data_IF_582756267845
#
_entry.id   IF_582756267845
#
_cell.length_a   1.000
_cell.length_b   1.000
_cell.length_c   1.000
_cell.angle_alpha   90.00
_cell.angle_beta   90.00
_cell.angle_gamma   90.00
#
_symmetry.space_group_name_H-M   'P 1'
#
loop_
_entity.id
_entity.type
_entity.pdbx_description
1 polymer ?
#
# COMPACT_ATOMS: atom_id res chain seq x y z
N UNK A 1 -29.12 -14.74 -3.96
CA UNK A 1 -29.07 -14.25 -2.66
C UNK A 1 -27.73 -14.53 -1.91
N UNK A 2 -26.78 -15.29 -1.67
CA UNK A 2 -25.71 -15.59 -0.83
C UNK A 2 -24.68 -14.27 -1.30
N UNK A 3 -24.85 -13.83 -2.92
CA UNK A 3 -24.00 -13.21 -3.14
C UNK A 3 -24.28 -11.45 -3.20
N UNK A 4 -25.90 -11.56 -3.06
CA UNK A 4 -25.90 -9.77 -2.85
C UNK A 4 -25.41 -9.90 -1.62
N UNK A 5 -25.81 -11.15 -0.36
CA UNK A 5 -25.59 -10.35 1.24
C UNK A 5 -23.99 -10.64 1.38
N UNK A 6 -22.89 -11.21 0.46
CA UNK A 6 -21.89 -10.99 0.17
C UNK A 6 -21.19 -9.97 0.23
N UNK A 7 -22.07 -9.16 -0.68
CA UNK A 7 -21.40 -8.08 -1.53
C UNK A 7 -21.73 -6.66 -0.50
N UNK A 8 -23.17 -6.77 0.05
CA UNK A 8 -23.48 -5.69 1.64
C UNK A 8 -22.60 -5.86 2.54
N UNK A 9 -21.93 -6.88 3.18
CA UNK A 9 -21.48 -7.07 4.59
C UNK A 9 -19.88 -6.71 4.10
N UNK A 10 -19.65 -7.12 2.58
CA UNK A 10 -17.98 -6.37 2.48
C UNK A 10 -18.12 -4.77 2.12
N UNK A 11 -19.04 -4.27 1.80
CA UNK A 11 -19.13 -2.97 1.60
C UNK A 11 -18.85 -2.38 2.63
N UNK A 12 -20.11 -2.88 4.00
CA UNK A 12 -20.21 -2.42 5.36
C UNK A 12 -18.59 -2.58 6.43
N UNK A 13 -17.80 -3.89 5.59
CA UNK A 13 -16.50 -3.46 6.20
C UNK A 13 -15.16 -2.79 6.31
N UNK A 14 -15.57 -2.63 4.48
CA UNK A 14 -14.85 -1.65 3.95
C UNK A 14 -15.11 0.00 4.63
N UNK A 15 -16.12 0.12 5.02
CA UNK A 15 -16.76 1.57 5.48
C UNK A 15 -16.23 1.35 6.83
N UNK A 16 -16.33 0.39 7.58
CA UNK A 16 -15.99 0.29 8.96
C UNK A 16 -14.55 0.30 9.31
N UNK A 17 -13.61 -0.26 8.09
CA UNK A 17 -11.95 0.29 7.78
C UNK A 17 -11.76 1.66 7.99
N UNK A 18 -12.42 2.61 6.82
CA UNK A 18 -12.21 4.34 6.26
C UNK A 18 -12.82 4.61 8.32
N UNK A 19 -13.65 4.32 8.35
CA UNK A 19 -13.96 4.64 9.72
C UNK A 19 -12.99 4.54 10.99
N UNK A 20 -12.20 3.63 11.31
CA UNK A 20 -11.75 3.12 12.06
C UNK A 20 -10.41 3.48 12.16
N UNK A 21 -9.81 3.41 10.42
CA UNK A 21 -8.38 4.07 10.25
C UNK A 21 -8.41 5.84 10.52
N UNK A 22 -9.48 6.40 10.26
CA UNK A 22 -9.66 7.92 10.91
C UNK A 22 -9.85 8.28 12.08
N UNK A 23 -10.58 7.18 13.25
CA UNK A 23 -10.30 7.22 14.59
C UNK A 23 -8.85 6.70 14.66
N UNK A 24 -8.06 5.61 14.07
CA UNK A 24 -6.83 5.12 14.94
C UNK A 24 -6.15 6.65 14.62
N UNK A 25 -5.69 7.28 13.41
CA UNK A 25 -4.76 8.44 13.34
C UNK A 25 -5.10 9.24 14.35
N UNK A 26 -6.18 9.68 14.56
CA UNK A 26 -6.67 10.99 15.93
C UNK A 26 -6.81 10.03 17.00
N UNK A 27 -7.26 9.23 17.41
CA UNK A 27 -6.71 8.55 19.10
C UNK A 27 -5.78 7.97 19.40
N UNK A 28 -4.87 7.23 18.20
CA UNK A 28 -4.26 6.02 18.83
C UNK A 28 -2.81 6.31 18.30
N UNK A 29 -2.50 7.39 17.15
CA UNK A 29 -1.36 8.07 16.79
C UNK A 29 -0.89 9.05 17.75
N UNK A 30 0.17 9.06 18.17
CA UNK A 30 0.59 9.98 19.60
C UNK A 30 0.83 11.59 18.52
N UNK A 31 0.69 12.62 19.01
CA UNK A 31 0.85 13.79 18.35
C UNK A 31 2.43 13.84 17.67
N UNK A 32 3.75 12.97 18.74
CA UNK A 32 5.15 13.19 17.89
C UNK A 32 5.12 12.48 16.99
N UNK A 33 4.34 11.05 17.02
CA UNK A 33 3.96 10.66 15.86
C UNK A 33 3.97 11.36 14.40
N UNK A 34 2.49 11.79 14.51
CA UNK A 34 2.19 12.85 13.15
C UNK A 34 3.46 13.85 13.21
N UNK A 35 3.81 14.19 14.07
CA UNK A 35 5.29 15.47 14.00
C UNK A 35 6.19 14.91 13.04
N UNK A 36 6.11 13.97 13.24
CA UNK A 36 7.33 13.23 12.78
C UNK A 36 6.96 12.52 11.15
N UNK A 37 5.85 12.35 10.70
CA UNK A 37 5.41 12.01 9.54
C UNK A 37 4.94 13.36 8.89
N UNK A 38 4.24 14.62 9.13
CA UNK A 38 4.39 15.72 8.98
C UNK A 38 5.89 16.47 8.60
N UNK A 39 7.05 16.03 9.27
CA UNK A 39 8.25 16.65 9.05
C UNK A 39 8.71 16.08 7.82
N UNK A 40 8.28 15.15 7.31
CA UNK A 40 8.44 14.63 6.00
C UNK A 40 7.65 14.30 5.27
N UNK A 41 6.98 15.50 4.85
CA UNK A 41 5.71 15.88 4.25
C UNK A 41 4.52 14.86 3.98
N UNK A 42 4.34 13.72 5.09
CA UNK A 42 3.44 13.37 4.95
C UNK A 42 1.87 14.57 5.70
N UNK A 43 0.95 14.52 5.09
CA UNK A 43 -0.14 14.77 5.51
C UNK A 43 -1.52 13.61 6.53
N UNK A 44 -1.09 13.38 7.56
CA UNK A 44 -2.47 12.32 7.95
C UNK A 44 -3.60 12.26 8.07
N UNK A 45 -4.39 13.77 7.52
CA UNK A 45 -5.74 13.54 7.28
C UNK A 45 -5.94 13.05 5.87
N UNK A 46 -4.80 12.85 5.15
CA UNK A 46 -5.02 12.56 3.49
C UNK A 46 -4.13 11.10 3.02
N UNK A 47 -3.59 10.55 4.43
CA UNK A 47 -3.00 9.09 4.36
C UNK A 47 -4.04 8.21 4.79
N UNK A 48 -4.61 7.51 3.49
CA UNK A 48 -5.57 6.66 4.33
C UNK A 48 -5.31 4.97 3.10
N UNK A 49 -5.04 4.46 3.65
CA UNK A 49 -4.96 3.08 3.31
C UNK A 49 -5.89 1.73 3.20
N UNK A 50 -6.59 2.43 4.39
CA UNK A 50 -8.32 1.88 3.40
C UNK A 50 -8.82 1.60 1.97
N UNK A 51 -8.33 2.60 1.12
CA UNK A 51 -8.36 2.94 -0.08
C UNK A 51 -7.76 0.99 -1.19
N UNK A 52 -6.27 0.77 -0.57
CA UNK A 52 -5.77 0.11 -1.05
C UNK A 52 -6.60 -1.27 -0.89
N UNK A 53 -6.66 -1.37 0.95
CA UNK A 53 -6.71 -2.70 1.38
C UNK A 53 -8.65 -3.20 0.90
N UNK A 54 -9.19 -2.28 0.28
CA UNK A 54 -10.59 -2.04 -0.09
C UNK A 54 -9.83 -3.18 -1.48
N UNK A 55 -8.89 -2.42 -2.65
CA UNK A 55 -9.19 -3.41 -3.38
C UNK A 55 -8.17 -4.55 -3.57
N UNK A 56 -7.80 -4.85 -2.39
CA UNK A 56 -7.01 -6.26 -1.77
C UNK A 56 -8.45 -6.85 -1.70
N UNK A 57 -9.41 -6.45 -0.79
CA UNK A 57 -10.46 -7.40 -0.62
C UNK A 57 -11.34 -8.00 -1.47
N UNK A 58 -11.59 -7.03 -2.07
CA UNK A 58 -12.54 -7.15 -3.48
C UNK A 58 -12.00 -7.89 -4.69
N UNK A 59 -9.93 -8.58 -4.16
CA UNK A 59 -9.71 -9.10 -5.26
C UNK A 59 -9.48 -8.27 -6.38
N UNK A 60 -9.19 -7.24 -6.61
CA UNK A 60 -9.15 -5.85 -7.04
C UNK A 60 -7.11 -6.41 -7.43
N UNK A 61 -6.77 -6.42 -6.24
CA UNK A 61 -5.35 -6.46 -6.15
C UNK A 61 -5.11 -7.64 -5.41
N UNK A 62 -3.54 -8.12 -5.48
CA UNK A 62 -3.20 -9.40 -4.40
C UNK A 62 -3.05 -8.93 -3.53
N UNK A 63 -1.95 -7.90 -3.42
CA UNK A 63 -1.68 -7.24 -1.91
C UNK A 63 -1.34 -5.74 -1.91
N UNK A 64 -1.27 -5.17 -0.54
CA UNK A 64 -1.38 -3.79 0.01
C UNK A 64 0.26 -3.84 0.41
N UNK A 65 0.71 -2.95 0.00
CA UNK A 65 1.85 -2.70 1.19
C UNK A 65 2.31 -1.11 1.38
N UNK A 66 2.20 -0.92 3.32
CA UNK A 66 2.32 -0.30 3.99
C UNK A 66 3.51 -0.33 4.26
N UNK A 67 3.91 1.19 3.96
CA UNK A 67 5.78 1.52 4.15
C UNK A 67 5.79 2.94 5.35
N UNK A 68 4.91 3.62 5.63
CA UNK A 68 4.73 4.59 6.33
C UNK A 68 5.21 4.66 7.47
N UNK A 69 4.67 3.58 7.91
CA UNK A 69 5.60 3.04 9.85
C UNK A 69 6.84 2.90 9.36
N UNK A 70 7.60 2.91 8.44
CA UNK A 70 9.09 2.39 8.25
C UNK A 70 9.88 3.70 8.86
N UNK A 71 9.34 4.96 8.54
CA UNK A 71 9.93 6.02 8.59
C UNK A 71 9.43 6.17 10.46
N UNK A 72 8.89 6.03 11.34
CA UNK A 72 8.74 6.35 12.36
C UNK A 72 9.60 6.04 13.63
N UNK A 73 10.33 7.08 14.30
CA UNK A 73 10.75 6.56 15.27
C UNK A 73 9.75 5.78 16.49
N UNK A 74 9.56 4.69 16.75
CA UNK A 74 8.91 3.86 18.14
C UNK A 74 9.81 4.43 18.89
N UNK A 75 9.08 5.85 19.66
CA UNK A 75 10.00 6.40 21.19
C UNK A 75 10.46 5.11 21.75
N UNK A 76 11.60 5.66 22.14
CA UNK A 76 12.16 4.50 23.09
C UNK A 76 11.70 4.80 24.95
N UNK A 77 10.78 4.84 25.44
CA UNK A 77 10.06 4.35 26.68
C UNK A 77 9.84 2.74 26.78
N UNK A 78 10.84 2.04 27.07
CA UNK A 78 10.74 0.55 27.63
C UNK A 78 9.27 0.20 28.31
N UNK A 79 8.48 0.43 28.00
CA UNK A 79 7.50 -0.09 28.46
C UNK A 79 6.24 -0.20 27.49
N UNK A 80 6.31 -1.59 26.58
CA UNK A 80 5.52 -1.72 25.51
C UNK A 80 4.94 -0.61 24.43
N UNK A 81 5.46 0.13 24.04
CA UNK A 81 5.04 -0.23 22.12
C UNK A 81 4.77 -1.25 21.34
N UNK A 82 3.80 -0.98 21.49
CA UNK A 82 3.16 -1.80 20.34
C UNK A 82 3.44 -1.57 18.91
N UNK A 83 4.07 -2.13 18.15
CA UNK A 83 4.49 -1.00 16.75
C UNK A 83 3.48 -1.28 15.81
N UNK A 84 3.18 0.37 15.19
CA UNK A 84 2.82 1.14 14.64
C UNK A 84 1.29 -0.44 13.59
N UNK A 85 2.81 -0.58 13.37
CA UNK A 85 2.33 -1.89 12.15
C UNK A 85 0.53 -2.68 13.23
N UNK A 86 1.22 -3.45 14.51
CA UNK A 86 0.27 -4.28 15.36
C UNK A 86 -0.60 -3.46 15.76
N UNK A 87 -0.57 -1.77 16.38
CA UNK A 87 -1.62 -1.05 16.45
C UNK A 87 -2.56 -0.91 15.61
N UNK A 88 -2.29 -0.99 14.11
CA UNK A 88 -3.26 -0.71 12.69
C UNK A 88 -3.83 -2.01 12.59
N UNK A 89 -3.25 -3.01 12.85
CA UNK A 89 -3.78 -4.38 12.71
C UNK A 89 -4.76 -4.15 14.02
N UNK A 90 -4.55 -4.22 15.07
CA UNK A 90 -5.79 -4.34 16.15
C UNK A 90 -6.67 -3.27 16.08
N UNK A 91 -6.21 -1.95 15.88
CA UNK A 91 -7.37 -0.95 15.73
C UNK A 91 -8.52 -0.87 14.48
N UNK A 92 -7.93 -1.45 13.18
CA UNK A 92 -8.34 -1.03 11.63
C UNK A 92 -8.86 -2.54 11.67
N UNK A 93 -7.69 -3.40 11.29
CA UNK A 93 -8.01 -4.61 10.63
C UNK A 93 -8.51 -5.72 11.44
N UNK A 94 -8.58 -5.74 12.74
CA UNK A 94 -9.01 -6.87 13.45
C UNK A 94 -10.51 -7.21 13.11
N UNK A 95 -11.27 -6.31 12.47
CA UNK A 95 -12.53 -7.10 11.91
C UNK A 95 -12.69 -7.60 10.92
N UNK A 96 -12.14 -6.86 10.07
CA UNK A 96 -12.20 -7.81 8.03
C UNK A 96 -11.30 -8.94 8.44
N UNK A 97 -9.77 -9.07 9.36
CA UNK A 97 -8.92 -10.68 9.63
C UNK A 97 -10.02 -11.38 10.32
N UNK A 98 -10.72 -11.24 11.24
CA UNK A 98 -11.97 -12.24 12.44
C UNK A 98 -12.80 -12.42 10.79
N UNK A 99 -13.58 -11.47 10.09
CA UNK A 99 -14.57 -11.98 9.28
C UNK A 99 -14.36 -12.37 8.31
N UNK A 100 -13.40 -12.19 7.42
CA UNK A 100 -12.76 -12.37 6.22
C UNK A 100 -11.56 -13.23 6.61
N UNK A 101 -10.96 -14.19 7.18
CA UNK A 101 -9.38 -15.21 7.54
C UNK A 101 -9.64 -15.99 6.40
N UNK A 102 -10.55 -16.27 5.63
CA UNK A 102 -10.41 -17.15 4.68
C UNK A 102 -9.98 -16.19 3.02
N UNK A 103 -9.87 -15.44 3.44
CA UNK A 103 -9.78 -14.48 2.26
C UNK A 103 -8.94 -13.48 2.27
N UNK A 104 -8.77 -13.14 3.67
CA UNK A 104 -7.67 -11.68 3.96
C UNK A 104 -6.32 -12.43 5.02
N UNK A 105 -4.98 -11.44 4.93
CA UNK A 105 -4.52 -11.70 6.02
C UNK A 105 -3.25 -10.96 5.68
N UNK A 106 -2.38 -11.04 6.47
CA UNK A 106 -0.89 -10.07 6.76
C UNK A 106 -0.13 -10.85 7.25
N UNK A 107 1.30 -10.08 7.16
CA UNK A 107 2.59 -10.24 7.53
C UNK A 107 3.05 -9.10 7.71
N UNK A 108 3.88 -8.79 8.73
CA UNK A 108 5.07 -8.05 9.48
C UNK A 108 6.45 -8.55 8.62
N UNK A 109 6.72 -7.31 7.50
CA UNK A 109 7.99 -7.36 6.78
C UNK A 109 9.30 -6.71 7.45
N UNK A 110 10.30 -7.26 8.10
CA UNK A 110 11.15 -6.71 8.81
C UNK A 110 11.90 -5.73 8.05
N UNK A 111 12.31 -5.82 6.21
CA UNK A 111 13.10 -5.39 5.29
C UNK A 111 12.67 -5.89 4.11
N UNK A 112 12.13 -4.98 3.63
CA UNK A 112 11.97 -4.92 1.58
C UNK A 112 13.19 -3.77 0.98
N UNK A 113 14.01 -4.39 0.13
CA UNK A 113 14.57 -4.17 -0.92
C UNK A 113 14.84 -3.94 -2.16
N UNK A 114 14.81 -3.34 -3.12
CA UNK A 114 14.82 -3.15 -4.53
C UNK A 114 16.19 -1.75 -4.45
N UNK A 115 16.06 -2.29 -5.98
CA UNK A 115 17.44 -0.96 -6.70
C UNK A 115 17.07 0.44 -6.39
N UNK A 116 15.76 0.75 -5.69
CA UNK A 116 15.29 2.35 -5.71
C UNK A 116 14.66 2.61 -4.38
N UNK A 117 14.66 1.15 -3.38
CA UNK A 117 13.66 1.64 -2.23
C UNK A 117 14.28 0.77 -1.18
N UNK A 118 14.46 1.08 -0.20
CA UNK A 118 14.66 0.00 1.27
C UNK A 118 13.57 0.48 2.13
N UNK A 119 13.00 -0.17 3.10
CA UNK A 119 11.91 0.20 3.84
C UNK A 119 11.68 -0.99 4.58
N UNK A 120 11.74 -0.81 6.09
CA UNK A 120 11.73 -1.69 7.57
C UNK A 120 10.80 -1.73 7.89
N UNK A 121 10.33 -2.79 8.61
CA UNK A 121 8.76 -2.76 9.31
C UNK A 121 7.53 -2.52 8.07
N UNK A 122 7.56 -3.02 7.44
CA UNK A 122 6.58 -2.94 6.39
C UNK A 122 5.65 -4.00 6.65
N UNK A 123 4.33 -3.80 6.30
CA UNK A 123 2.97 -4.33 6.55
C UNK A 123 2.08 -4.50 5.37
N UNK A 124 2.69 -6.37 5.06
CA UNK A 124 1.38 -6.86 3.99
C UNK A 124 0.25 -6.92 4.45
N UNK A 125 -0.88 -6.76 3.75
CA UNK A 125 -2.17 -7.06 3.67
C UNK A 125 -2.35 -7.72 2.09
N UNK A 126 -2.36 -9.04 2.36
CA UNK A 126 -2.71 -9.67 0.43
C UNK A 126 -4.48 -10.32 1.18
N UNK A 127 -4.83 -10.74 -0.30
CA UNK A 127 -5.68 -11.83 -0.25
C UNK A 127 -5.36 -13.14 -0.99
N UNK A 128 -5.67 -14.49 -0.11
CA UNK A 128 -5.48 -15.49 0.01
C UNK A 128 -6.15 -16.09 -1.11
N UNK A 129 -7.31 -15.68 -1.77
CA UNK A 129 -8.05 -16.32 -2.61
C UNK A 129 -7.71 -15.83 -4.48
N UNK A 130 -6.55 -15.21 -4.35
CA UNK A 130 -5.86 -14.15 -5.30
C UNK A 130 -5.05 -15.36 -6.33
N UNK A 131 -5.17 -15.59 -7.45
CA UNK A 131 -4.31 -16.49 -8.07
C UNK A 131 -2.75 -16.65 -7.89
N UNK A 132 -2.39 -14.77 -7.60
CA UNK A 132 -0.62 -15.00 -7.24
C UNK A 132 -0.33 -15.78 -5.83
N UNK A 133 -0.98 -15.75 -4.68
CA UNK A 133 -1.30 -16.15 -3.70
C UNK A 133 -0.03 -17.72 -3.41
N UNK A 134 -1.22 -18.54 -4.43
CA UNK A 134 -0.14 -19.92 -4.37
C UNK A 134 0.65 -20.01 -5.54
N UNK A 135 0.59 -19.37 -6.13
CA UNK A 135 1.93 -19.58 -7.83
C UNK A 135 3.24 -19.30 -7.07
N UNK A 136 3.49 -17.89 -6.20
CA UNK A 136 4.68 -17.19 -6.02
C UNK A 136 4.79 -16.71 -4.78
N UNK A 137 3.87 -16.19 -4.07
CA UNK A 137 3.99 -15.39 -2.77
C UNK A 137 4.21 -16.46 -1.57
N UNK A 138 3.73 -17.79 -1.66
CA UNK A 138 3.73 -18.77 -0.88
C UNK A 138 5.69 -18.93 -0.74
N UNK A 139 5.90 -19.13 -1.87
CA UNK A 139 7.33 -19.44 -2.02
C UNK A 139 8.40 -18.30 -2.10
N UNK A 140 7.83 -17.04 -2.33
CA UNK A 140 8.76 -15.96 -1.78
C UNK A 140 8.92 -15.70 -0.33
N UNK A 141 7.45 -15.66 0.42
CA UNK A 141 7.65 -15.52 1.61
C UNK A 141 8.45 -16.34 2.17
N UNK A 142 8.51 -17.49 2.25
CA UNK A 142 9.18 -18.69 2.82
C UNK A 142 10.30 -18.78 2.63
N UNK A 143 10.65 -18.51 1.36
CA UNK A 143 12.56 -18.08 1.29
C UNK A 143 13.08 -16.92 1.69
N UNK A 144 12.30 -15.96 2.06
CA UNK A 144 13.03 -15.14 2.47
C UNK A 144 12.52 -14.91 4.12
N UNK A 145 12.23 -15.95 4.61
CA UNK A 145 12.09 -16.31 6.28
C UNK A 145 13.40 -16.18 6.88
N UNK A 146 13.59 -16.00 7.45
CA UNK A 146 15.07 -16.07 8.24
C UNK A 146 14.96 -17.00 9.67
N UNK A 147 15.68 -17.79 9.90
CA UNK A 147 15.76 -18.45 11.09
C UNK A 147 15.50 -17.99 12.36
N UNK A 148 15.17 -17.14 13.06
CA UNK A 148 14.41 -16.18 13.70
C UNK A 148 13.16 -15.57 13.67
N UNK A 149 12.62 -16.57 12.24
CA UNK A 149 11.22 -15.94 12.05
C UNK A 149 11.06 -14.51 11.69
N UNK A 150 12.56 -13.60 10.97
CA UNK A 150 12.09 -12.21 10.40
C UNK A 150 12.08 -12.60 9.13
N UNK A 151 11.34 -11.39 8.26
CA UNK A 151 11.31 -11.90 6.94
C UNK A 151 11.73 -11.00 6.29
N UNK A 152 13.22 -10.73 5.51
CA UNK A 152 13.78 -9.97 4.20
C UNK A 152 13.82 -10.32 3.08
N UNK A 153 12.84 -9.30 2.24
CA UNK A 153 12.40 -9.08 1.07
C UNK A 153 13.20 -8.34 0.12
N UNK A 154 13.95 -9.71 -0.71
CA UNK A 154 15.10 -8.78 -1.61
C UNK A 154 14.30 -8.80 -3.03
N UNK A 155 13.45 -7.84 -3.73
CA UNK A 155 12.95 -7.68 -4.95
C UNK A 155 13.53 -6.54 -6.03
N UNK A 156 13.22 -7.61 -7.47
CA UNK A 156 13.49 -6.78 -7.96
C UNK A 156 12.20 -5.35 -8.58
N UNK A 157 12.68 -4.67 -10.02
CA UNK A 157 10.99 -3.84 -9.22
C UNK A 157 10.12 -4.16 -10.45
N UNK A 158 10.30 -5.19 -11.11
CA UNK A 158 9.33 -6.30 -12.03
C UNK A 158 8.52 -6.99 -11.20
N UNK A 159 9.08 -7.85 -10.60
CA UNK A 159 8.66 -8.87 -9.44
C UNK A 159 7.82 -7.61 -8.03
N UNK A 160 8.08 -6.54 -7.75
CA UNK A 160 7.51 -5.54 -6.45
C UNK A 160 6.26 -4.71 -7.64
N UNK A 161 6.12 -4.38 -8.75
CA UNK A 161 5.06 -3.79 -9.67
C UNK A 161 4.08 -4.87 -9.97
N UNK A 162 4.53 -6.41 -9.62
CA UNK A 162 3.42 -7.77 -10.20
C UNK A 162 2.98 -7.78 -8.83
N UNK A 163 3.62 -7.72 -7.86
CA UNK A 163 2.66 -7.64 -6.42
C UNK A 163 1.83 -6.91 -6.28
N UNK A 164 2.13 -5.80 -6.41
CA UNK A 164 1.93 -4.51 -6.18
C UNK A 164 0.03 -3.99 -7.09
N UNK A 165 0.26 -4.33 -8.56
CA UNK A 165 -0.49 -5.10 -9.46
C UNK A 165 -0.57 -3.51 -10.00
N UNK A 166 1.12 -2.94 -10.14
CA UNK A 166 1.17 -1.77 -11.15
C UNK A 166 1.45 -1.82 -12.45
N UNK A 167 0.66 -0.74 -12.72
CA UNK A 167 0.59 -0.78 -14.64
C UNK A 167 2.14 -1.35 -15.30
N UNK A 168 2.92 -1.14 -14.64
CA UNK A 168 3.90 -0.88 -15.50
C UNK A 168 5.58 -0.81 -14.87
N UNK A 169 6.31 -1.39 -14.72
CA UNK A 169 7.61 -1.59 -13.74
C UNK A 169 8.39 -0.61 -13.91
N UNK A 170 8.57 0.05 -12.44
CA UNK A 170 9.52 1.05 -12.51
C UNK A 170 10.81 0.78 -12.81
N UNK A 171 11.76 2.09 -13.69
CA UNK A 171 13.28 1.78 -14.22
C UNK A 171 13.94 1.19 -13.17
N UNK A 172 15.02 0.40 -12.91
CA UNK A 172 16.15 -0.28 -11.89
C UNK A 172 16.56 0.84 -11.45
N UNK A 173 17.34 0.76 -10.41
CA UNK A 173 18.50 2.29 -10.11
C UNK A 173 18.31 3.54 -10.58
N UNK A 174 16.88 4.28 -10.41
CA UNK A 174 16.30 5.77 -11.20
C UNK A 174 17.22 6.62 -9.49
N UNK A 175 17.40 6.27 -8.60
CA UNK A 175 17.92 6.93 -7.53
C UNK A 175 19.46 7.17 -7.80
N UNK A 176 20.41 6.00 -7.82
CA UNK A 176 21.48 5.67 -8.68
C UNK A 176 22.22 7.10 -9.29
N UNK A 177 22.58 8.34 -8.95
CA UNK A 177 22.87 9.33 -9.38
C UNK A 177 24.55 9.54 -10.09
N UNK A 178 24.99 8.04 -10.22
CA UNK A 178 26.56 7.82 -10.46
C UNK A 178 26.91 7.56 -11.58
N UNK A 179 25.79 7.40 -12.58
CA UNK A 179 26.49 6.98 -14.28
C UNK A 179 25.96 8.35 -14.84
N UNK A 180 26.76 8.95 -15.87
CA UNK A 180 27.18 9.63 -16.79
C UNK A 180 26.82 10.93 -16.64
N UNK A 181 27.72 12.44 -16.80
CA UNK A 181 27.33 13.44 -17.11
C UNK A 181 26.68 13.78 -17.89
N UNK A 182 25.17 13.42 -18.72
CA UNK A 182 24.42 13.98 -19.25
C UNK A 182 23.39 13.44 -19.30
N UNK A 183 22.90 12.89 -18.21
CA UNK A 183 21.56 12.43 -18.23
C UNK A 183 20.72 13.41 -17.99
N UNK A 184 19.81 14.06 -17.89
CA UNK A 184 18.88 14.36 -16.91
C UNK A 184 18.20 13.90 -15.65
N UNK A 185 18.43 13.86 -14.94
CA UNK A 185 17.50 13.19 -13.38
C UNK A 185 16.49 12.87 -13.81
N UNK A 186 15.81 11.42 -14.12
CA UNK A 186 14.66 10.84 -14.20
C UNK A 186 14.10 11.33 -12.91
N UNK A 187 13.15 12.45 -13.37
CA UNK A 187 12.66 13.04 -12.23
C UNK A 187 11.43 11.83 -11.91
N UNK A 188 11.88 11.33 -10.61
CA UNK A 188 10.26 10.63 -10.11
C UNK A 188 9.05 11.08 -10.05
N UNK A 189 7.95 10.65 -10.69
CA UNK A 189 6.57 11.49 -10.61
C UNK A 189 5.72 10.42 -9.27
N UNK A 190 5.04 11.05 -8.87
CA UNK A 190 3.94 10.15 -8.06
C UNK A 190 2.40 10.05 -9.06
N UNK A 191 2.13 8.87 -9.54
CA UNK A 191 0.78 9.07 -9.99
C UNK A 191 -0.39 8.63 -8.64
N UNK A 192 -0.98 9.39 -8.31
CA UNK A 192 -2.01 9.17 -7.25
C UNK A 192 -3.84 8.91 -7.80
N UNK A 193 -4.31 8.19 -7.31
CA UNK A 193 -5.37 8.02 -7.85
C UNK A 193 -6.50 8.81 -5.91
N UNK A 194 -6.77 9.70 -6.62
CA UNK A 194 -7.44 10.84 -5.27
C UNK A 194 -9.47 11.04 -5.65
N UNK A 195 -9.58 10.53 -4.21
CA UNK A 195 -11.32 10.93 -4.07
C UNK A 195 -11.20 12.77 -4.28
N UNK A 196 -12.54 12.63 -4.74
CA UNK A 196 -13.17 14.26 -4.80
C UNK A 196 -12.77 15.11 -3.63
N UNK A 197 -12.37 14.82 -2.17
CA UNK A 197 -11.60 15.73 -0.94
C UNK A 197 -10.04 15.20 -1.29
N UNK A 198 -9.32 15.27 -2.49
CA UNK A 198 -8.18 15.10 -2.48
C UNK A 198 -7.14 14.43 -1.53
N UNK A 199 -7.89 13.21 -0.87
CA UNK A 199 -7.74 12.28 0.03
C UNK A 199 -6.96 10.85 -0.91
N UNK A 200 -5.91 10.23 -1.31
CA UNK A 200 -5.19 9.21 -1.68
C UNK A 200 -5.73 8.30 -1.51
N UNK A 201 -6.21 7.07 -2.28
CA UNK A 201 -6.78 6.01 -2.16
C UNK A 201 -5.34 4.98 -2.53
N UNK A 202 -4.95 5.66 -3.90
CA UNK A 202 -3.59 4.66 -4.25
C UNK A 202 -2.68 5.33 -5.16
N UNK A 203 -1.71 5.39 -4.97
CA UNK A 203 -0.40 5.69 -5.25
C UNK A 203 0.79 4.89 -5.93
N UNK A 204 1.27 5.16 -6.33
CA UNK A 204 2.85 4.77 -7.48
C UNK A 204 3.60 5.89 -7.96
N UNK A 205 4.93 5.25 -8.63
CA UNK A 205 6.43 6.15 -8.92
C UNK A 205 5.98 5.68 -10.60
N UNK A 206 6.84 6.62 -11.10
CA UNK A 206 6.97 6.36 -12.85
C UNK A 206 8.00 7.74 -12.98
N UNK A 207 9.09 7.59 -13.82
CA UNK A 207 9.77 8.31 -14.16
C UNK A 207 8.84 9.16 -15.56
N UNK A 208 9.20 10.32 -16.03
CA UNK A 208 8.69 11.30 -17.32
C UNK A 208 8.29 10.71 -18.34
N UNK A 209 9.69 10.22 -18.69
CA UNK A 209 9.51 8.89 -19.71
C UNK A 209 8.49 7.62 -19.94
N UNK A 210 8.22 7.21 -18.67
CA UNK A 210 7.44 6.03 -18.51
C UNK A 210 5.86 6.99 -18.67
N UNK A 211 5.73 7.79 -18.18
CA UNK A 211 4.56 8.75 -17.92
C UNK A 211 4.19 8.50 -19.71
N UNK A 212 5.10 9.47 -20.08
CA UNK A 212 4.25 9.50 -21.81
C UNK A 212 4.28 8.22 -22.65
N UNK A 213 5.17 7.30 -22.36
CA UNK A 213 5.19 5.72 -22.94
C UNK A 213 4.08 4.78 -22.60
N UNK A 214 3.39 5.14 -21.16
CA UNK A 214 2.60 4.20 -20.76
C UNK A 214 1.13 4.50 -20.59
N UNK A 215 1.02 6.01 -21.27
CA UNK A 215 -0.24 6.81 -20.50
C UNK A 215 -1.62 5.78 -20.93
N UNK A 216 -1.78 5.04 -21.97
CA UNK A 216 -2.63 4.18 -22.20
C UNK A 216 -2.90 3.23 -20.88
N UNK A 217 -1.95 2.59 -20.92
CA UNK A 217 -1.93 1.40 -19.84
C UNK A 217 -2.05 2.21 -18.06
N UNK A 218 -1.88 3.91 -17.94
CA UNK A 218 -2.17 4.22 -16.80
C UNK A 218 -3.55 4.15 -16.82
N UNK A 219 -4.32 4.98 -17.76
CA UNK A 219 -5.45 5.58 -18.24
C UNK A 219 -6.36 4.05 -17.89
N UNK A 220 -6.13 2.94 -18.29
CA UNK A 220 -6.61 1.81 -18.59
C UNK A 220 -6.87 1.24 -17.18
N UNK A 221 -5.58 1.29 -16.53
CA UNK A 221 -5.43 0.78 -14.90
C UNK A 221 -6.03 1.55 -13.99
N UNK A 222 -6.16 3.10 -14.06
CA UNK A 222 -6.86 3.95 -13.59
C UNK A 222 -8.97 3.57 -13.65
N UNK A 223 -9.04 3.78 -14.88
CA UNK A 223 -10.34 2.73 -15.08
C UNK A 223 -10.55 1.76 -14.36
N UNK A 224 -9.65 0.89 -14.56
CA UNK A 224 -10.17 -0.48 -13.21
C UNK A 224 -10.59 0.13 -12.26
N UNK A 225 -9.76 0.62 -11.77
CA UNK A 225 -9.89 1.09 -9.98
C UNK A 225 -11.13 1.71 -9.85
N UNK A 226 -11.08 3.06 -10.54
CA UNK A 226 -12.24 4.09 -10.10
C UNK A 226 -13.66 3.28 -10.46
N UNK A 227 -13.97 2.30 -11.40
CA UNK A 227 -14.84 1.56 -11.40
C UNK A 227 -15.63 1.03 -10.14
N UNK A 228 -14.28 -0.11 -9.22
CA UNK A 228 -14.72 -0.75 -8.16
C UNK A 228 -14.70 0.36 -7.00
N UNK A 229 -14.03 1.26 -7.13
CA UNK A 229 -14.62 2.74 -5.88
C UNK A 229 -15.77 3.20 -6.32
N UNK A 230 -16.46 3.47 -7.41
CA UNK A 230 -17.29 3.67 -7.47
C UNK A 230 -18.59 2.76 -7.45
N UNK A 231 -18.27 1.66 -7.25
CA UNK A 231 -19.23 0.37 -7.10
C UNK A 231 -19.45 0.35 -5.92
N UNK A 232 -18.51 0.63 -4.99
CA UNK A 232 -18.53 0.84 -3.49
C UNK A 232 -18.72 1.79 -3.04
N UNK A 233 -18.49 2.99 -3.02
CA UNK A 233 -18.60 4.59 -2.51
C UNK A 233 -19.50 5.15 -3.06
N UNK A 234 -19.74 5.29 -4.44
CA UNK A 234 -20.86 5.42 -5.48
C UNK A 234 -20.02 7.02 -5.92
N UNK A 235 -18.76 7.36 -5.73
CA UNK A 235 -18.15 8.08 -5.66
C UNK A 235 -17.15 8.02 -6.88
N UNK A 236 -16.99 9.36 -7.39
CA UNK A 236 -15.40 9.11 -8.72
C UNK A 236 -14.44 9.67 -7.91
N UNK A 237 -13.27 8.85 -8.66
CA UNK A 237 -11.87 9.16 -8.54
C UNK A 237 -11.29 9.94 -9.34
N UNK A 238 -10.06 10.64 -9.27
CA UNK A 238 -9.72 11.10 -10.32
C UNK A 238 -7.85 11.08 -10.19
N UNK A 239 -7.44 11.20 -11.52
CA UNK A 239 -6.05 10.65 -11.74
C UNK A 239 -5.42 12.44 -11.60
N UNK A 240 -4.05 12.21 -10.42
CA UNK A 240 -3.09 12.94 -10.25
C UNK A 240 -2.01 13.00 -10.45
N UNK A 241 -0.90 13.56 -11.47
CA UNK A 241 0.31 13.45 -11.59
C UNK A 241 0.87 14.40 -10.77
N UNK A 242 2.01 14.21 -9.75
CA UNK A 242 2.80 14.88 -8.68
C UNK A 242 3.96 14.75 -8.94
N UNK A 243 4.72 15.96 -9.06
CA UNK A 243 6.17 15.95 -9.20
C UNK A 243 6.83 15.93 -7.39
N UNK A 244 8.10 14.78 -7.24
CA UNK A 244 8.32 14.41 -6.30
C UNK A 244 9.73 15.42 -6.03
#
# INVERSE_FOLDING_TARGET
>A
MLFILYIGVMNDIINNILINEIKWWKECIGIKQIQELTSIGYNVENLLFFGEIMFTLKGLKFLTLITEFSNLHIGGDGNGLISLNQSFIDNVLSEPLNRFSSIIDYKIIDKLETSNCSFKNCLLVYNKLHPLYNQEFIQLISSSTLSNGSIELYLKENQLSKLLDYPFTLKENVNSGNDSQDSQIDEIMDIGYQSENNRVIFSYFCTFDQLKSNRDLIESHFKKYSNIFFDTFEKELKLKVSFT
#
